data_IF_360710044455
#
_entry.id   IF_360710044455
#
_cell.length_a   1.000
_cell.length_b   1.000
_cell.length_c   1.000
_cell.angle_alpha   90.00
_cell.angle_beta   90.00
_cell.angle_gamma   90.00
#
_symmetry.space_group_name_H-M   'P 1'
#
loop_
_entity.id
_entity.type
_entity.pdbx_description
1 polymer ?
#
# COMPACT_ATOMS: atom_id res chain seq x y z
N UNK A 1 3.01 5.99 -9.27
CA UNK A 1 3.10 7.15 -9.27
C UNK A 1 1.62 7.48 -8.81
N UNK A 2 1.51 8.23 -7.93
CA UNK A 2 0.07 8.61 -7.80
C UNK A 2 -0.40 10.14 -8.08
N UNK A 3 -1.21 10.61 -8.84
CA UNK A 3 -1.31 12.20 -9.27
C UNK A 3 -3.01 12.62 -8.69
N UNK A 4 -2.99 13.47 -7.89
CA UNK A 4 -4.28 13.60 -7.39
C UNK A 4 -4.45 15.22 -7.55
N UNK A 5 -5.57 15.71 -8.09
CA UNK A 5 -5.94 17.13 -8.48
C UNK A 5 -6.49 18.19 -7.11
N UNK A 6 -5.98 18.95 -6.88
CA UNK A 6 -6.94 20.02 -5.88
C UNK A 6 -8.54 20.29 -6.81
N UNK A 7 -9.23 20.10 -5.73
CA UNK A 7 -10.23 20.76 -6.17
C UNK A 7 -11.01 21.99 -5.77
N UNK A 8 -12.00 22.50 -6.70
CA UNK A 8 -12.34 23.76 -6.25
C UNK A 8 -13.02 24.13 -4.82
N UNK A 9 -12.59 24.83 -4.42
CA UNK A 9 -13.17 24.91 -2.69
C UNK A 9 -12.88 23.92 -1.85
N UNK A 10 -11.52 23.12 -1.86
CA UNK A 10 -11.38 21.72 -1.24
C UNK A 10 -10.43 22.85 -0.02
N UNK A 11 -10.16 22.69 1.20
CA UNK A 11 -9.25 22.96 2.16
C UNK A 11 -7.86 21.86 1.92
N UNK A 12 -7.02 23.07 2.51
CA UNK A 12 -5.27 22.31 2.26
C UNK A 12 -5.35 21.07 3.19
N UNK A 13 -5.83 20.70 4.37
CA UNK A 13 -6.17 19.83 5.21
C UNK A 13 -6.90 18.54 4.40
N UNK A 14 -7.38 18.50 3.73
CA UNK A 14 -8.58 17.81 2.91
C UNK A 14 -7.61 16.80 2.02
N UNK A 15 -6.98 17.80 1.07
CA UNK A 15 -6.14 17.90 0.17
C UNK A 15 -5.14 16.42 0.67
N UNK A 16 -4.71 17.26 1.82
CA UNK A 16 -3.58 16.39 2.14
C UNK A 16 -4.00 15.15 2.51
N UNK A 17 -5.22 15.22 3.74
CA UNK A 17 -5.95 13.35 3.37
C UNK A 17 -5.60 12.62 2.65
N UNK A 18 -6.49 13.26 1.33
CA UNK A 18 -6.69 12.45 0.66
C UNK A 18 -4.91 12.13 -0.19
N UNK A 19 -4.11 12.99 -0.21
CA UNK A 19 -2.84 12.74 -1.01
C UNK A 19 -2.06 11.55 -0.50
N UNK A 20 -2.06 11.39 0.83
CA UNK A 20 -1.73 10.50 1.94
C UNK A 20 -2.27 8.94 1.63
N UNK A 21 -3.45 9.20 1.59
CA UNK A 21 -4.55 7.76 1.36
C UNK A 21 -4.56 7.11 0.39
N UNK A 22 -4.36 8.00 -1.15
CA UNK A 22 -3.70 7.31 -2.41
C UNK A 22 -2.08 7.04 -2.07
N UNK A 23 -1.15 7.54 -2.04
CA UNK A 23 0.45 6.89 -1.27
C UNK A 23 0.20 5.71 -0.65
N UNK A 24 -0.89 5.50 0.39
CA UNK A 24 -0.57 4.49 1.07
C UNK A 24 -1.42 3.30 0.30
N UNK A 25 -2.55 3.78 -0.38
CA UNK A 25 -2.97 2.59 -1.36
C UNK A 25 -2.47 2.15 -2.29
N UNK A 26 -1.59 3.23 -2.95
CA UNK A 26 -0.61 2.74 -4.02
C UNK A 26 0.69 2.17 -3.74
N UNK A 27 0.72 1.67 -2.17
CA UNK A 27 2.03 0.80 -1.25
C UNK A 27 3.51 1.68 -1.59
N UNK A 28 3.40 2.87 -1.51
CA UNK A 28 4.59 3.94 -1.72
C UNK A 28 5.61 4.02 -1.07
N UNK A 29 4.82 3.91 0.57
CA UNK A 29 6.10 4.01 1.67
C UNK A 29 6.50 2.50 1.71
N UNK A 30 5.57 1.51 1.61
CA UNK A 30 6.00 -0.38 1.81
C UNK A 30 7.24 -0.31 0.74
N UNK A 31 6.89 0.01 -0.58
CA UNK A 31 7.72 -0.36 -2.02
C UNK A 31 9.07 0.80 -1.07
N UNK A 32 9.11 1.93 -1.16
CA UNK A 32 10.77 2.58 -0.51
C UNK A 32 11.06 1.62 0.86
N UNK A 33 10.23 1.52 1.69
CA UNK A 33 11.28 0.27 2.43
C UNK A 33 11.91 -0.89 1.91
N UNK A 34 11.37 -1.07 0.79
CA UNK A 34 11.33 -2.65 0.26
C UNK A 34 12.57 -2.27 -0.68
N UNK A 35 13.12 -1.02 -0.99
CA UNK A 35 14.03 -0.69 -2.14
C UNK A 35 15.34 -0.25 -1.56
N UNK A 36 15.05 -0.03 0.16
CA UNK A 36 16.53 0.14 0.88
C UNK A 36 17.42 -0.40 1.06
N UNK A 37 17.58 -1.77 1.12
CA UNK A 37 18.05 -2.27 1.11
C UNK A 37 17.71 -3.84 0.16
N UNK A 38 19.43 -4.32 -0.19
CA UNK A 38 19.26 -5.47 -1.53
C UNK A 38 18.58 -6.78 -0.84
N UNK A 39 16.77 -7.10 -1.52
CA UNK A 39 16.89 -8.62 -0.98
C UNK A 39 17.42 -9.39 -2.10
N UNK A 40 17.56 -10.42 -1.65
CA UNK A 40 17.89 -11.91 -2.49
C UNK A 40 16.61 -11.98 -3.07
N UNK A 41 16.96 -13.45 -4.41
CA UNK A 41 15.85 -13.65 -5.07
C UNK A 41 14.92 -14.18 -4.14
N UNK A 42 15.86 -15.10 -3.63
CA UNK A 42 14.86 -15.85 -1.77
C UNK A 42 14.03 -15.88 -1.13
N UNK A 43 14.53 -14.49 -1.04
CA UNK A 43 13.99 -13.72 0.27
C UNK A 43 12.69 -13.19 -0.64
N UNK A 44 12.85 -12.69 -1.56
CA UNK A 44 11.51 -12.03 -2.50
C UNK A 44 10.57 -12.72 -2.62
N UNK A 45 10.79 -13.93 -2.83
CA UNK A 45 9.97 -14.99 -3.12
C UNK A 45 8.71 -15.23 -1.78
N UNK A 46 10.00 -15.48 -0.87
CA UNK A 46 8.92 -15.83 0.63
C UNK A 46 8.51 -14.80 1.07
N UNK A 47 9.14 -13.79 1.08
CA UNK A 47 7.70 -12.70 1.34
C UNK A 47 6.76 -12.37 0.12
N UNK A 48 6.57 -13.14 -0.68
CA UNK A 48 5.59 -12.65 -1.72
C UNK A 48 4.84 -14.11 -1.41
N UNK A 49 4.94 -14.87 -1.11
CA UNK A 49 3.85 -15.88 -0.44
C UNK A 49 3.51 -15.32 0.82
N UNK A 50 3.83 -15.44 1.64
CA UNK A 50 4.03 -15.12 3.03
C UNK A 50 2.66 -13.58 2.83
N UNK A 51 2.74 -12.47 1.84
CA UNK A 51 1.99 -11.47 1.59
C UNK A 51 0.48 -12.46 1.20
N UNK A 52 0.59 -12.83 0.13
CA UNK A 52 -0.68 -13.88 -0.52
C UNK A 52 -1.30 -14.59 0.59
N UNK A 53 -0.70 -15.38 1.57
CA UNK A 53 -1.17 -16.16 2.33
C UNK A 53 -1.86 -15.54 3.52
N UNK A 54 -1.40 -13.86 3.54
CA UNK A 54 -1.87 -13.14 4.81
C UNK A 54 -3.21 -12.58 4.33
N UNK A 55 -2.96 -12.50 2.34
CA UNK A 55 -4.35 -11.57 2.01
C UNK A 55 -5.37 -12.40 1.83
N UNK A 56 -5.09 -14.00 1.58
CA UNK A 56 -6.21 -15.06 1.64
C UNK A 56 -6.83 -14.92 2.90
N UNK A 57 -5.88 -15.36 3.97
CA UNK A 57 -6.50 -15.62 5.52
C UNK A 57 -7.51 -14.40 5.77
N UNK A 58 -7.35 -13.41 5.44
CA UNK A 58 -8.10 -11.74 5.59
C UNK A 58 -9.11 -12.46 5.12
N UNK A 59 -9.42 -12.39 3.77
CA UNK A 59 -10.44 -12.77 2.60
C UNK A 59 -11.51 -13.47 3.13
N UNK A 60 -10.60 -14.49 3.85
CA UNK A 60 -11.37 -16.23 4.53
C UNK A 60 -12.43 -15.72 5.33
N UNK A 61 -11.71 -14.94 6.35
CA UNK A 61 -12.48 -13.84 7.67
C UNK A 61 -13.19 -13.19 7.58
N UNK A 62 -13.35 -12.87 6.34
CA UNK A 62 -14.36 -11.39 5.72
C UNK A 62 -15.41 -12.06 5.23
N UNK A 63 -15.04 -13.42 4.74
CA UNK A 63 -16.07 -14.23 4.26
C UNK A 63 -17.39 -15.42 4.99
N UNK A 64 -16.06 -15.54 6.04
CA UNK A 64 -16.85 -16.48 7.83
C UNK A 64 -17.94 -15.21 8.68
N UNK A 65 -17.42 -14.14 8.69
CA UNK A 65 -18.35 -13.06 9.11
C UNK A 65 -19.70 -12.32 8.27
#
# INVERSE_FOLDING_TARGET
MTQINVKEGESYESFIRRFRRSCERAGIPKEVKRREYYEKPSQRKKRKLAEAKRKAWRRNQEALS
#
